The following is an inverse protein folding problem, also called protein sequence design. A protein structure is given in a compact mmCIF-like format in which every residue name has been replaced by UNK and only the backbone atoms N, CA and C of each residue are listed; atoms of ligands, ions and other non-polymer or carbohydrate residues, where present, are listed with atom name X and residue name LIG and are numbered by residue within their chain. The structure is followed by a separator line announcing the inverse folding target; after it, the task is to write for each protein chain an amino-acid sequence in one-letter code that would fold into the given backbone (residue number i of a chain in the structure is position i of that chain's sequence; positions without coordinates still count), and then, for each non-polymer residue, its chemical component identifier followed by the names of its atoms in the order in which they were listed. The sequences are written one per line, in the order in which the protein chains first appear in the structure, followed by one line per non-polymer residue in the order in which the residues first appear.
data_IF_891296268272
#
_entry.id   IF_891296268272
#
_cell.length_a   1.000
_cell.length_b   1.000
_cell.length_c   1.000
_cell.angle_alpha   90.00
_cell.angle_beta   90.00
_cell.angle_gamma   90.00
#
_symmetry.space_group_name_H-M   'P 1'
#
loop_
_entity.id
_entity.type
_entity.pdbx_description
1 polymer ?
#
# COMPACT_ATOMS: atom_id res chain seq x y z
N UNK A 1 -5.11 3.88 9.98
CA UNK A 1 -4.22 5.08 9.16
C UNK A 1 -3.77 6.11 10.27
N UNK A 2 -5.16 6.61 10.81
CA UNK A 2 -4.89 7.69 11.76
C UNK A 2 -3.89 7.27 13.27
N UNK A 3 -4.03 6.06 13.79
CA UNK A 3 -3.20 5.50 15.15
C UNK A 3 -1.65 5.29 14.35
N UNK A 4 -1.69 4.67 13.05
CA UNK A 4 0.14 4.94 12.57
C UNK A 4 1.00 6.42 12.35
N UNK A 5 0.06 7.09 11.49
CA UNK A 5 0.63 9.04 11.87
C UNK A 5 0.15 9.83 13.15
N UNK A 6 -0.10 9.15 13.82
CA UNK A 6 -0.31 9.76 14.72
C UNK A 6 1.30 11.02 15.88
N UNK A 7 1.26 11.69 15.34
CA UNK A 7 2.36 12.84 15.91
C UNK A 7 2.90 12.66 17.44
N UNK A 8 2.47 12.07 18.06
CA UNK A 8 3.47 11.59 19.30
C UNK A 8 3.52 10.34 19.55
N UNK A 9 3.25 9.39 19.13
CA UNK A 9 2.81 7.92 19.39
C UNK A 9 2.79 6.93 18.29
N UNK A 10 2.62 7.92 17.07
CA UNK A 10 3.13 6.73 15.67
C UNK A 10 4.41 5.76 15.51
N UNK A 11 4.20 5.30 14.45
CA UNK A 11 4.76 4.75 13.72
C UNK A 11 5.98 5.67 13.28
N UNK A 12 7.23 6.03 13.25
CA UNK A 12 8.45 6.43 12.94
C UNK A 12 8.30 6.67 11.19
N UNK A 13 8.34 5.24 10.93
CA UNK A 13 8.26 5.16 9.35
C UNK A 13 7.29 6.29 8.49
N UNK A 14 5.80 5.64 9.15
CA UNK A 14 4.40 6.32 8.91
C UNK A 14 4.27 7.57 8.82
N UNK A 15 4.51 8.31 10.01
CA UNK A 15 4.88 10.06 10.03
C UNK A 15 5.56 10.51 9.28
N UNK A 16 6.86 9.86 8.69
CA UNK A 16 7.56 10.43 7.73
C UNK A 16 7.45 10.77 6.37
N UNK A 17 5.95 9.63 5.68
CA UNK A 17 5.96 9.10 4.39
C UNK A 17 5.27 10.21 4.11
N UNK A 18 5.03 10.47 2.67
CA UNK A 18 5.30 11.75 2.13
C UNK A 18 4.10 11.13 0.98
N UNK A 19 3.16 11.80 0.12
CA UNK A 19 2.35 11.70 -1.48
C UNK A 19 3.79 11.11 -2.08
N UNK A 20 4.66 11.97 -2.04
CA UNK A 20 6.10 11.81 -3.18
C UNK A 20 6.89 10.28 -2.68
N UNK A 21 6.95 10.19 -1.75
CA UNK A 21 7.72 9.02 -0.86
C UNK A 21 6.72 7.50 -1.22
N UNK A 22 5.20 8.04 -1.20
CA UNK A 22 4.17 6.79 -1.40
C UNK A 22 4.06 6.22 -2.92
N UNK A 23 3.91 7.39 -4.03
CA UNK A 23 3.61 7.09 -4.82
C UNK A 23 4.65 5.92 -5.81
N UNK A 24 5.87 5.95 -5.85
CA UNK A 24 6.74 4.72 -6.22
C UNK A 24 5.70 3.50 -5.59
N UNK A 25 5.29 2.90 -4.59
CA UNK A 25 4.91 1.78 -3.96
C UNK A 25 3.42 1.52 -4.42
N UNK A 26 2.74 3.47 -5.11
CA UNK A 26 1.24 3.18 -5.15
C UNK A 26 1.19 1.91 -6.73
N UNK A 27 2.39 2.23 -7.27
CA UNK A 27 2.44 2.06 -8.84
C UNK A 27 2.69 0.84 -9.04
N UNK A 28 3.64 0.45 -7.95
CA UNK A 28 3.92 -1.53 -7.73
C UNK A 28 2.71 -1.97 -7.28
N UNK A 29 2.06 -1.48 -6.48
CA UNK A 29 0.70 -2.45 -5.94
C UNK A 29 -0.03 -2.45 -7.06
N UNK A 30 -0.43 -1.38 -8.19
CA UNK A 30 -1.18 -1.56 -9.18
C UNK A 30 -0.63 -2.61 -10.39
N UNK A 31 0.36 -2.83 -10.30
CA UNK A 31 0.80 -3.65 -11.34
C UNK A 31 0.80 -5.05 -10.95
N UNK A 32 0.85 -5.20 -9.35
CA UNK A 32 0.61 -6.72 -8.11
C UNK A 32 -0.93 -6.99 -8.73
N UNK A 33 -1.62 -5.49 -8.57
CA UNK A 33 -3.66 -5.76 -9.02
C UNK A 33 -3.17 -6.62 -10.36
N UNK A 34 -2.95 -5.87 -11.58
CA UNK A 34 -2.88 -6.15 -12.50
C UNK A 34 -2.11 -7.86 -13.10
N UNK A 35 -1.58 -8.28 -12.37
CA UNK A 35 -0.79 -9.15 -12.24
C UNK A 35 -1.73 -10.16 -11.85
N UNK A 36 -2.15 -10.30 -10.35
CA UNK A 36 -3.68 -11.10 -10.41
C UNK A 36 -4.61 -11.41 -10.71
N UNK A 37 -5.05 -10.26 -11.55
CA UNK A 37 -6.13 -10.49 -12.30
C UNK A 37 -5.72 -10.95 -13.42
N UNK A 38 -4.52 -10.71 -14.36
CA UNK A 38 -4.24 -11.59 -15.37
C UNK A 38 -3.75 -13.24 -15.26
N UNK A 39 -4.12 -13.38 -14.05
CA UNK A 39 -3.76 -15.19 -14.13
C UNK A 39 -4.77 -15.58 -13.25
N UNK A 40 -5.78 -14.78 -12.89
CA UNK A 40 -6.84 -15.28 -12.50
C UNK A 40 -7.29 -15.89 -11.44
N UNK A 41 -5.95 -15.01 -9.81
CA UNK A 41 -5.92 -15.73 -9.06
C UNK A 41 -6.80 -14.63 -8.16
N UNK A 42 -8.14 -15.20 -7.42
CA UNK A 42 -8.85 -13.95 -7.06
C UNK A 42 -8.65 -14.17 -5.76
N UNK A 43 -8.04 -15.31 -4.80
CA UNK A 43 -7.13 -14.83 -3.65
C UNK A 43 -5.94 -13.83 -3.08
N UNK A 44 -5.13 -13.71 -4.36
CA UNK A 44 -4.11 -13.25 -4.26
C UNK A 44 -5.03 -11.81 -4.82
N UNK A 45 -5.57 -11.22 -5.30
CA UNK A 45 -6.47 -10.35 -5.94
C UNK A 45 -7.02 -9.50 -4.81
N UNK A 46 -7.30 -10.39 -4.27
CA UNK A 46 -8.12 -9.80 -2.71
C UNK A 46 -7.18 -9.18 -1.97
N UNK A 47 -5.85 -9.83 -1.79
CA UNK A 47 -5.11 -8.78 -0.73
C UNK A 47 -4.16 -8.10 -1.49
N UNK A 48 -4.14 -7.79 -2.49
CA UNK A 48 -3.75 -6.47 -3.23
C UNK A 48 -4.25 -5.54 -3.35
N UNK A 49 -5.73 -6.06 -3.15
CA UNK A 49 -6.91 -4.36 -2.98
C UNK A 49 -6.45 -3.76 -1.42
N UNK A 50 -5.77 -4.84 -0.60
CA UNK A 50 -6.04 -4.06 0.99
C UNK A 50 -7.03 -4.71 1.59
#
# INVERSE_FOLDING_TARGET
MRRLRDPEGGCPWDIEQTFETIAPYTIEEAYEVADAIARGDFADLREELG
#
